data_IF_648315518257
#
_entry.id   IF_648315518257
#
_cell.length_a   1.000
_cell.length_b   1.000
_cell.length_c   1.000
_cell.angle_alpha   90.00
_cell.angle_beta   90.00
_cell.angle_gamma   90.00
#
_symmetry.space_group_name_H-M   'P 1'
#
loop_
_entity.id
_entity.type
_entity.pdbx_description
1 polymer ?
#
# COMPACT_ATOMS: atom_id res chain seq x y z
N UNK A 1 -6.07 -7.09 -35.42
CA UNK A 1 -5.25 -7.33 -34.68
C UNK A 1 -5.75 -7.23 -33.47
N UNK A 2 -5.74 -8.03 -32.41
CA UNK A 2 -6.36 -7.45 -31.54
C UNK A 2 -5.52 -6.70 -30.22
N UNK A 3 -5.87 -5.81 -30.13
CA UNK A 3 -5.32 -4.27 -29.31
C UNK A 3 -5.24 -5.17 -27.81
N UNK A 4 -4.10 -5.60 -27.34
CA UNK A 4 -4.52 -6.19 -25.78
C UNK A 4 -4.52 -4.63 -25.43
N UNK A 5 -5.08 -4.85 -23.67
CA UNK A 5 -4.47 -3.20 -23.47
C UNK A 5 -2.96 -3.55 -22.29
N UNK A 6 -2.21 -3.15 -23.57
CA UNK A 6 -0.67 -2.91 -22.59
C UNK A 6 -1.25 -2.00 -21.11
N UNK A 7 -1.14 -2.55 -19.86
CA UNK A 7 -1.55 -1.74 -18.84
C UNK A 7 -0.67 -0.55 -18.81
N UNK A 8 -1.27 0.50 -19.51
CA UNK A 8 -0.29 1.74 -19.60
C UNK A 8 -0.42 2.80 -18.39
N UNK A 9 0.25 2.85 -17.77
CA UNK A 9 1.19 4.11 -17.04
C UNK A 9 0.01 4.67 -15.92
N UNK A 10 -0.92 3.78 -15.35
CA UNK A 10 -1.85 3.91 -14.38
C UNK A 10 -0.81 4.02 -13.37
N UNK A 11 -0.67 5.25 -12.37
CA UNK A 11 0.57 5.56 -10.90
C UNK A 11 -0.52 4.03 -10.56
N UNK A 12 -0.17 3.71 -9.28
CA UNK A 12 -0.41 2.46 -8.33
C UNK A 12 -1.54 3.16 -7.52
N UNK A 13 -2.74 2.81 -7.45
CA UNK A 13 -3.89 3.36 -6.81
C UNK A 13 -3.42 2.75 -5.45
N UNK A 14 -4.13 3.56 -3.95
CA UNK A 14 -4.60 3.26 -2.82
C UNK A 14 -5.57 3.71 -2.28
N UNK A 15 -6.54 2.66 -1.55
CA UNK A 15 -7.70 3.22 -1.33
C UNK A 15 -8.08 3.02 0.26
N UNK A 16 -7.84 3.92 1.32
CA UNK A 16 -7.65 3.71 2.50
C UNK A 16 -9.35 3.79 3.47
N UNK A 17 -9.36 2.54 4.37
CA UNK A 17 -10.39 3.03 5.12
C UNK A 17 -10.11 3.14 6.42
N UNK A 18 -10.57 3.52 7.11
CA UNK A 18 -10.67 3.76 8.57
C UNK A 18 -11.47 2.91 9.73
N UNK A 19 -11.27 2.21 10.83
CA UNK A 19 -12.39 2.18 11.52
C UNK A 19 -11.22 1.56 12.98
N UNK A 20 -11.12 0.62 13.56
CA UNK A 20 -10.32 -0.04 15.23
C UNK A 20 -8.78 0.12 14.32
N UNK A 21 -8.79 -0.06 13.06
CA UNK A 21 -7.63 -0.06 12.21
C UNK A 21 -7.49 0.55 10.89
N UNK A 22 -6.24 0.61 10.60
CA UNK A 22 -6.57 1.50 8.88
C UNK A 22 -6.35 0.32 8.24
N UNK A 23 -7.13 0.33 7.12
CA UNK A 23 -7.02 -0.83 5.73
C UNK A 23 -6.14 0.11 4.99
N UNK A 24 -5.80 -0.72 4.02
CA UNK A 24 -5.50 -0.17 2.80
C UNK A 24 -5.45 -0.85 1.06
N UNK A 25 -6.47 -0.95 0.37
CA UNK A 25 -6.08 -1.62 -0.76
C UNK A 25 -5.73 -1.39 -1.77
N UNK A 26 -4.35 -2.13 -2.34
CA UNK A 26 -3.47 -1.58 -3.22
C UNK A 26 -3.76 -2.01 -5.01
N UNK A 27 -3.96 -1.20 -5.63
CA UNK A 27 -3.94 -1.66 -6.94
C UNK A 27 -2.61 -1.09 -8.07
N UNK A 28 -2.29 -2.20 -8.75
CA UNK A 28 -1.54 -1.50 -10.03
C UNK A 28 -0.06 -1.82 -9.59
N UNK A 29 0.30 -2.21 -8.32
CA UNK A 29 1.92 -2.35 -7.62
C UNK A 29 2.71 -3.77 -8.85
N UNK A 30 3.52 -3.65 -8.60
CA UNK A 30 4.28 -4.90 -9.68
C UNK A 30 4.47 -5.88 -8.59
N UNK A 31 3.77 -7.35 -9.01
CA UNK A 31 3.97 -8.55 -8.41
C UNK A 31 5.28 -8.74 -7.69
N UNK A 32 5.08 -9.78 -6.45
CA UNK A 32 6.06 -9.87 -5.84
C UNK A 32 7.17 -8.77 -5.22
N UNK A 33 6.40 -7.39 -5.10
CA UNK A 33 6.90 -6.85 -4.04
C UNK A 33 6.46 -6.72 -2.77
N UNK A 34 7.09 -5.93 -1.69
CA UNK A 34 6.05 -6.28 -0.46
C UNK A 34 5.69 -4.90 -0.03
N UNK A 35 4.73 -4.71 0.60
CA UNK A 35 3.84 -2.85 0.97
C UNK A 35 4.18 -2.91 2.38
N UNK A 36 3.32 -1.94 2.98
CA UNK A 36 3.39 -1.64 4.40
C UNK A 36 2.54 -0.54 4.31
N UNK A 37 1.80 -0.21 5.36
CA UNK A 37 1.31 0.70 5.50
C UNK A 37 2.10 1.47 6.54
N UNK A 38 2.32 2.76 6.10
CA UNK A 38 3.48 3.67 6.90
C UNK A 38 3.25 4.92 7.48
N UNK A 39 3.30 5.55 8.55
CA UNK A 39 3.24 7.15 9.35
C UNK A 39 4.37 7.02 10.03
N UNK A 40 3.93 8.29 11.28
CA UNK A 40 5.25 8.95 12.29
C UNK A 40 5.24 7.90 13.04
N UNK A 41 4.40 6.96 13.74
CA UNK A 41 4.61 6.45 14.66
C UNK A 41 3.90 4.82 14.21
N UNK A 42 3.15 4.77 12.77
CA UNK A 42 2.89 3.18 12.48
C UNK A 42 3.58 2.71 11.45
N UNK A 43 4.11 1.20 12.00
CA UNK A 43 4.87 0.15 11.04
C UNK A 43 3.78 -0.73 10.59
N UNK A 44 2.91 -1.26 10.26
CA UNK A 44 2.00 -1.97 9.71
C UNK A 44 2.68 -3.20 9.14
N UNK A 45 2.12 -4.31 8.96
CA UNK A 45 2.66 -5.79 8.61
C UNK A 45 3.19 -5.48 7.13
N UNK A 46 4.01 -6.21 6.56
CA UNK A 46 4.65 -6.19 4.77
C UNK A 46 3.55 -7.01 4.44
N UNK A 47 3.04 -6.78 3.46
CA UNK A 47 2.19 -7.79 1.92
C UNK A 47 2.92 -8.05 1.67
N UNK A 48 3.06 -9.25 0.65
CA UNK A 48 3.33 -9.43 -0.52
C UNK A 48 2.07 -8.71 -1.95
N UNK A 49 2.47 -8.26 -2.83
CA UNK A 49 1.57 -7.97 -4.08
C UNK A 49 1.88 -8.95 -4.63
N UNK A 50 -0.27 -9.23 -5.04
CA UNK A 50 -0.23 -10.82 -5.88
C UNK A 50 0.03 -10.40 -7.46
N UNK A 51 -0.22 -11.67 -7.93
CA UNK A 51 -0.12 -11.93 -9.42
C UNK A 51 -0.94 -10.83 -10.05
N UNK A 52 -1.88 -10.35 -9.35
CA UNK A 52 -3.03 -9.05 -10.10
C UNK A 52 -2.56 -7.91 -10.29
N UNK A 53 -1.38 -7.43 -9.32
CA UNK A 53 -0.81 -6.30 -8.75
C UNK A 53 -1.68 -5.69 -7.80
N UNK A 54 -2.54 -6.51 -6.84
CA UNK A 54 -2.98 -6.25 -5.62
C UNK A 54 -2.79 -6.80 -4.06
N UNK A 55 -2.72 -5.63 -3.44
CA UNK A 55 -2.65 -6.44 -2.08
C UNK A 55 -3.62 -5.48 -1.02
N UNK A 56 -3.91 -5.95 -0.12
CA UNK A 56 -4.47 -5.83 1.63
C UNK A 56 -3.91 -5.33 2.62
N UNK A 57 -3.66 -4.53 2.72
CA UNK A 57 -2.58 -3.58 4.32
C UNK A 57 -3.55 -3.50 5.04
N UNK A 58 -2.85 -4.10 6.20
CA UNK A 58 -3.44 -3.09 7.61
C UNK A 58 -2.81 -2.47 8.37
N UNK A 59 -3.06 -1.27 9.03
CA UNK A 59 -2.13 -1.53 9.74
C UNK A 59 -1.75 -1.67 11.71
N UNK A 60 -2.83 -2.37 11.71
CA UNK A 60 -2.90 -2.97 13.07
C UNK A 60 -3.79 -1.98 13.80
N UNK A 61 -3.56 -2.91 15.49
CA UNK A 61 -5.20 -1.97 16.24
C UNK A 61 -3.92 -0.74 16.32
N UNK A 62 -5.07 0.75 16.33
CA UNK A 62 -4.18 2.00 16.24
C UNK A 62 -4.99 2.70 18.20
N UNK A 63 -4.61 3.61 18.43
CA UNK A 63 -5.05 4.77 19.19
C UNK A 63 -6.22 5.40 18.31
N UNK A 64 -7.60 5.67 18.68
CA UNK A 64 -8.40 6.59 17.94
C UNK A 64 -8.22 7.83 17.78
N UNK A 65 -8.08 8.33 16.66
CA UNK A 65 -7.56 9.79 16.55
C UNK A 65 -6.98 9.96 14.72
N UNK A 66 -6.75 11.41 14.48
CA UNK A 66 -5.94 11.35 12.90
C UNK A 66 -4.76 10.63 12.93
N UNK A 67 -4.22 10.01 11.36
CA UNK A 67 -3.02 9.36 11.52
C UNK A 67 -3.17 9.72 9.81
N UNK A 68 -1.89 10.39 9.88
CA UNK A 68 -1.77 10.59 8.37
C UNK A 68 -0.59 9.38 7.67
N UNK A 69 -1.36 8.64 6.87
CA UNK A 69 -0.65 7.90 6.46
C UNK A 69 -0.27 7.72 4.92
N UNK A 70 0.71 6.72 4.42
CA UNK A 70 0.99 6.29 3.21
C UNK A 70 1.79 4.85 2.73
N UNK A 71 1.46 4.60 1.78
CA UNK A 71 1.71 3.18 1.81
C UNK A 71 3.27 3.22 1.07
N UNK A 72 4.32 2.29 1.77
CA UNK A 72 5.60 1.81 1.02
C UNK A 72 5.69 0.56 0.93
N UNK A 73 6.36 0.69 -0.27
CA UNK A 73 6.62 -0.86 -1.16
C UNK A 73 8.59 -0.98 -1.55
N UNK A 74 8.62 -2.32 -1.17
CA UNK A 74 10.17 -2.52 -1.73
C UNK A 74 10.21 -3.94 -2.23
N UNK A 75 11.16 -4.01 -2.87
CA UNK A 75 11.41 -5.09 -3.51
C UNK A 75 12.22 -6.07 -2.29
N UNK A 76 12.22 -7.02 -1.62
CA UNK A 76 12.66 -7.67 -0.29
C UNK A 76 13.33 -9.06 -1.57
N UNK A 77 12.90 -9.24 -2.48
CA UNK A 77 13.37 -10.55 -3.39
C UNK A 77 15.16 -9.88 -3.76
N UNK A 78 15.60 -8.57 -3.97
CA UNK A 78 16.75 -8.32 -4.73
C UNK A 78 17.40 -7.90 -3.12
N UNK A 79 16.85 -7.38 -2.31
CA UNK A 79 17.61 -7.45 -1.55
C UNK A 79 18.22 -5.44 -1.16
N UNK A 80 17.33 -5.03 -2.64
CA UNK A 80 17.56 -3.57 -2.33
C UNK A 80 16.90 -2.72 -1.65
N UNK A 81 17.07 -2.24 -0.87
CA UNK A 81 16.13 -1.53 -0.02
C UNK A 81 15.87 -0.29 -0.39
N UNK A 82 16.01 -0.30 -1.06
CA UNK A 82 14.93 1.04 -2.58
C UNK A 82 13.50 0.77 -1.84
N UNK A 83 12.76 1.48 -0.78
CA UNK A 83 11.38 1.77 -1.08
C UNK A 83 11.23 2.85 -1.34
N UNK A 84 9.74 2.60 -2.17
CA UNK A 84 9.12 4.04 -2.67
C UNK A 84 7.70 4.41 -1.99
N UNK A 85 7.48 5.03 -2.20
CA UNK A 85 5.77 5.67 -1.79
C UNK A 85 5.16 5.27 -2.89
N UNK A 86 3.80 4.65 -2.69
CA UNK A 86 2.86 4.47 -3.28
C UNK A 86 1.60 4.85 -2.79
N UNK A 87 0.86 5.94 -4.15
CA UNK A 87 0.00 7.09 -4.14
C UNK A 87 0.26 8.16 -2.96
N UNK A 88 -0.46 8.93 -2.67
CA UNK A 88 -0.14 10.55 -1.68
C UNK A 88 -0.53 9.55 -0.38
N UNK A 89 0.29 10.55 0.28
CA UNK A 89 0.22 10.54 1.65
C UNK A 89 -1.52 11.03 2.33
N UNK A 90 -2.29 10.24 2.74
CA UNK A 90 -3.86 10.41 3.10
C UNK A 90 -3.72 10.73 4.42
N UNK A 91 -4.65 11.34 4.75
CA UNK A 91 -5.54 11.64 6.78
C UNK A 91 -6.61 10.70 6.52
N UNK A 92 -6.57 9.41 7.82
CA UNK A 92 -7.49 8.57 8.01
C UNK A 92 -7.53 8.76 9.43
N UNK A 93 -8.66 8.47 9.76
CA UNK A 93 -9.70 8.65 11.55
C UNK A 93 -10.03 7.09 11.81
N UNK A 94 -9.47 7.03 13.12
CA UNK A 94 -9.56 6.07 13.70
C UNK A 94 -10.21 6.53 15.22
N UNK A 95 -11.24 5.03 15.57
CA UNK A 95 -12.60 5.50 16.36
C UNK A 95 -12.64 4.50 16.88
#
# INVERSE_FOLDING_TARGET
MSAGPGAAGALPAVTYRGGATITAHLQGERPGYSCQIAAHDIDGPWRTVDSAGTADLDSGALPPGRHRVRVICEDRARGDVTTHVVGAATEVTTG
#
